data_IF_310847844634
#
_entry.id   IF_310847844634
#
_cell.length_a   1.000
_cell.length_b   1.000
_cell.length_c   1.000
_cell.angle_alpha   90.00
_cell.angle_beta   90.00
_cell.angle_gamma   90.00
#
_symmetry.space_group_name_H-M   'P 1'
#
loop_
_entity.id
_entity.type
_entity.pdbx_description
1 polymer ?
#
# COMPACT_ATOMS: atom_id res chain seq x y z
N UNK A 1 1.77 -13.53 -19.60
CA UNK A 1 1.29 -12.29 -20.52
C UNK A 1 2.20 -12.14 -21.71
N UNK A 2 4.05 -12.26 -21.28
CA UNK A 2 4.77 -12.23 -22.42
C UNK A 2 5.26 -12.97 -23.31
N UNK A 3 5.23 -13.82 -22.99
CA UNK A 3 4.81 -15.88 -24.16
C UNK A 3 3.88 -15.22 -25.24
N UNK A 4 2.92 -14.29 -24.64
CA UNK A 4 1.96 -13.99 -25.69
C UNK A 4 2.28 -13.11 -26.96
N UNK A 5 3.15 -12.30 -26.34
CA UNK A 5 3.51 -11.01 -27.12
C UNK A 5 4.32 -11.33 -28.50
N UNK A 6 5.22 -12.55 -28.06
CA UNK A 6 6.37 -12.96 -29.14
C UNK A 6 5.96 -13.84 -29.99
N UNK A 7 4.21 -14.33 -30.21
CA UNK A 7 3.73 -15.18 -31.04
C UNK A 7 2.85 -14.20 -32.16
N UNK A 8 2.54 -13.09 -31.56
CA UNK A 8 2.08 -11.73 -32.42
C UNK A 8 2.63 -11.62 -33.87
N UNK A 9 2.68 -11.06 -34.75
CA UNK A 9 2.94 -10.59 -36.50
C UNK A 9 3.17 -9.21 -35.35
N UNK A 10 4.53 -8.94 -36.59
CA UNK A 10 5.08 -7.53 -36.43
C UNK A 10 3.85 -5.93 -36.11
N UNK A 11 3.18 -6.14 -37.49
CA UNK A 11 2.04 -5.07 -37.29
C UNK A 11 1.27 -5.50 -35.98
N UNK A 12 1.11 -6.40 -35.50
CA UNK A 12 -0.02 -6.44 -34.57
C UNK A 12 0.17 -6.44 -33.08
N UNK A 13 1.78 -6.01 -32.87
CA UNK A 13 2.12 -5.76 -31.83
C UNK A 13 2.18 -4.73 -31.02
N UNK A 14 2.15 -3.36 -31.91
CA UNK A 14 1.49 -2.19 -31.90
C UNK A 14 0.43 -1.95 -32.21
N UNK A 15 -0.53 -2.15 -32.15
CA UNK A 15 -2.37 -2.45 -32.09
C UNK A 15 -2.41 -2.79 -30.53
N UNK A 16 -1.70 -4.27 -30.49
CA UNK A 16 -1.78 -4.75 -28.96
C UNK A 16 -1.80 -3.86 -28.18
N UNK A 17 -0.24 -3.17 -28.19
CA UNK A 17 0.25 -2.44 -27.44
C UNK A 17 -0.71 -1.15 -27.14
N UNK A 18 -0.90 -0.64 -27.67
CA UNK A 18 -2.12 0.97 -27.94
C UNK A 18 -3.54 0.31 -27.60
N UNK A 19 -3.95 -0.66 -27.44
CA UNK A 19 -5.23 -1.11 -27.37
C UNK A 19 -4.80 -1.39 -25.92
N UNK A 20 -4.16 -2.07 -25.00
CA UNK A 20 -3.86 -2.18 -23.75
C UNK A 20 -3.66 -0.94 -22.79
N UNK A 21 -2.79 -0.27 -23.67
CA UNK A 21 -2.53 1.40 -23.17
C UNK A 21 -4.16 1.87 -22.99
N UNK A 22 -4.44 2.15 -24.44
CA UNK A 22 -6.20 2.79 -24.22
C UNK A 22 -7.07 1.94 -23.11
N UNK A 23 -6.48 0.83 -23.15
CA UNK A 23 -7.64 0.00 -21.72
C UNK A 23 -7.36 0.23 -20.56
N UNK A 24 -6.10 0.09 -20.58
CA UNK A 24 -5.33 1.06 -19.28
C UNK A 24 -5.45 2.54 -18.55
N UNK A 25 -5.93 3.51 -19.93
CA UNK A 25 -6.32 4.54 -19.50
C UNK A 25 -7.50 4.63 -19.63
N UNK A 26 -8.75 4.07 -19.78
CA UNK A 26 -9.94 3.99 -20.11
C UNK A 26 -10.44 3.27 -18.04
N UNK A 27 -9.26 2.45 -17.39
CA UNK A 27 -9.51 1.66 -16.23
C UNK A 27 -9.89 2.54 -15.57
N UNK A 28 -8.15 3.38 -15.42
CA UNK A 28 -7.79 4.84 -14.53
C UNK A 28 -8.30 5.36 -14.84
N UNK A 29 -9.12 5.84 -15.82
CA UNK A 29 -10.13 7.43 -15.46
C UNK A 29 -11.63 6.54 -14.81
N UNK A 30 -11.79 5.34 -15.07
CA UNK A 30 -13.11 4.82 -14.76
C UNK A 30 -13.19 4.88 -13.18
N UNK A 31 -12.01 4.43 -12.80
CA UNK A 31 -11.11 4.36 -11.39
C UNK A 31 -11.41 5.83 -10.53
N UNK A 32 -10.91 6.67 -11.46
CA UNK A 32 -10.71 8.14 -11.15
C UNK A 32 -11.81 8.81 -10.73
N UNK A 33 -12.78 8.65 -11.41
CA UNK A 33 -14.79 8.71 -11.40
C UNK A 33 -14.64 8.03 -10.34
N UNK A 34 -14.77 7.14 -9.74
CA UNK A 34 -15.19 6.66 -8.82
C UNK A 34 -14.50 6.53 -7.91
N UNK A 35 -13.35 7.03 -7.51
CA UNK A 35 -12.33 7.56 -6.19
C UNK A 35 -13.42 9.17 -6.08
N UNK A 36 -13.62 10.07 -7.26
CA UNK A 36 -13.84 11.65 -7.14
C UNK A 36 -14.86 11.10 -6.36
N UNK A 37 -16.27 10.26 -6.78
CA UNK A 37 -17.26 10.53 -6.44
C UNK A 37 -16.88 9.40 -4.94
N UNK A 38 -16.42 9.40 -4.49
CA UNK A 38 -15.78 8.93 -3.26
C UNK A 38 -16.11 9.55 -2.27
N UNK A 39 -14.82 10.63 -2.80
CA UNK A 39 -14.29 11.74 -1.77
C UNK A 39 -15.50 12.92 -1.59
N UNK A 40 -16.71 12.42 -2.70
CA UNK A 40 -17.82 13.61 -2.73
C UNK A 40 -18.50 13.06 -1.55
N UNK A 41 -18.82 11.45 -1.51
CA UNK A 41 -19.48 10.71 -0.28
C UNK A 41 -18.67 11.25 0.92
N UNK A 42 -17.26 11.35 0.78
CA UNK A 42 -16.72 11.53 2.26
C UNK A 42 -17.02 13.17 2.80
N UNK A 43 -16.97 13.35 1.88
CA UNK A 43 -16.96 14.89 2.08
C UNK A 43 -18.82 15.56 2.23
N UNK A 44 -19.96 14.80 2.01
CA UNK A 44 -21.12 14.40 2.84
C UNK A 44 -21.02 13.88 3.86
N UNK A 45 -20.07 12.99 4.17
CA UNK A 45 -20.36 12.19 5.61
C UNK A 45 -19.70 13.40 6.48
N UNK A 46 -18.87 14.13 6.84
CA UNK A 46 -18.18 15.26 7.14
C UNK A 46 -18.98 16.77 7.67
N UNK A 47 -19.90 16.97 6.66
CA UNK A 47 -21.41 17.71 6.79
C UNK A 47 -22.40 17.29 7.40
N UNK A 48 -22.20 16.46 7.93
CA UNK A 48 -23.59 15.81 9.22
C UNK A 48 -24.89 15.02 9.38
N UNK A 49 -25.04 15.07 7.91
CA UNK A 49 -26.11 14.13 7.19
C UNK A 49 -25.81 12.11 7.87
N UNK A 50 -26.91 11.56 8.21
CA UNK A 50 -26.69 10.45 8.81
C UNK A 50 -26.50 9.29 8.11
N UNK A 51 -25.98 7.56 8.62
CA UNK A 51 -25.40 6.74 8.08
C UNK A 51 -26.45 5.79 7.31
N UNK A 52 -25.52 5.57 5.97
CA UNK A 52 -25.78 3.99 5.48
C UNK A 52 -24.24 4.12 5.68
N UNK A 53 -24.01 2.85 6.84
CA UNK A 53 -22.90 2.24 7.14
C UNK A 53 -22.58 1.75 6.36
N UNK A 54 -23.37 0.92 4.59
CA UNK A 54 -22.54 0.14 3.78
C UNK A 54 -21.77 1.17 2.94
N UNK A 55 -22.09 2.41 2.82
CA UNK A 55 -21.20 2.98 1.62
C UNK A 55 -19.63 3.33 2.26
N UNK A 56 -19.12 3.44 3.51
CA UNK A 56 -17.54 3.08 4.03
C UNK A 56 -17.01 2.06 3.85
N UNK A 57 -17.86 0.54 3.55
CA UNK A 57 -17.17 -0.69 3.59
C UNK A 57 -16.52 -0.88 1.98
N UNK A 58 -17.68 -0.20 0.94
CA UNK A 58 -18.19 -0.97 -0.10
C UNK A 58 -17.00 -0.24 -1.05
N UNK A 59 -17.07 1.30 -0.73
CA UNK A 59 -15.73 2.53 -0.52
C UNK A 59 -14.34 1.74 -0.68
N UNK A 60 -14.26 2.02 0.37
CA UNK A 60 -12.89 0.91 1.22
C UNK A 60 -12.68 -0.48 0.36
N UNK A 61 -13.54 -1.20 -0.05
CA UNK A 61 -12.93 -2.52 -0.89
C UNK A 61 -13.14 -1.66 -2.52
N UNK A 62 -13.75 -1.07 -3.08
CA UNK A 62 -12.82 -0.51 -4.34
C UNK A 62 -11.72 0.20 -4.28
N UNK A 63 -11.67 0.98 -3.41
CA UNK A 63 -10.11 1.63 -3.47
C UNK A 63 -8.95 0.42 -2.86
N UNK A 64 -9.56 -0.67 -1.97
CA UNK A 64 -8.66 -1.54 -2.20
C UNK A 64 -7.68 -2.26 -3.40
N UNK A 65 -9.14 -2.13 -4.46
CA UNK A 65 -9.23 -3.21 -5.86
C UNK A 65 -8.38 -2.51 -6.24
N UNK A 66 -9.02 -1.25 -6.35
CA UNK A 66 -7.78 0.00 -6.94
C UNK A 66 -6.65 0.21 -6.73
N UNK A 67 -6.17 -0.16 -5.54
CA UNK A 67 -4.65 -0.48 -5.47
C UNK A 67 -4.07 -1.50 -6.09
N UNK A 68 -5.06 -3.00 -5.80
CA UNK A 68 -4.47 -3.75 -6.58
C UNK A 68 -4.50 -3.74 -8.00
N UNK A 69 -4.83 -3.26 -8.49
CA UNK A 69 -4.74 -2.48 -10.27
C UNK A 69 -3.71 -1.80 -10.48
N UNK A 70 -3.39 -0.73 -9.17
CA UNK A 70 -2.33 0.13 -9.74
C UNK A 70 -0.97 -0.48 -9.31
N UNK A 71 -0.86 -1.64 -8.35
CA UNK A 71 -0.15 -2.64 -7.78
C UNK A 71 0.32 -3.32 -9.52
N UNK A 72 -0.47 -3.79 -10.20
CA UNK A 72 0.11 -5.00 -11.12
C UNK A 72 0.07 -3.84 -12.58
N UNK A 73 -0.15 -2.20 -12.39
CA UNK A 73 0.03 -1.77 -13.59
C UNK A 73 1.21 -1.10 -13.15
N UNK A 74 1.85 -1.46 -12.48
CA UNK A 74 3.49 -1.16 -11.56
C UNK A 74 3.35 0.83 -11.43
N UNK A 75 2.34 1.42 -11.26
CA UNK A 75 2.00 3.03 -10.51
C UNK A 75 1.70 2.94 -9.37
N UNK A 76 3.39 2.75 -8.84
CA UNK A 76 2.93 2.57 -6.86
C UNK A 76 2.79 4.20 -6.38
N UNK A 77 3.39 5.03 -6.89
CA UNK A 77 3.03 6.30 -6.29
C UNK A 77 1.33 6.58 -6.21
N UNK A 78 0.41 5.91 -7.39
CA UNK A 78 -0.87 6.12 -7.44
C UNK A 78 -1.52 4.82 -6.61
N UNK A 79 -0.82 4.14 -6.28
CA UNK A 79 -1.60 2.92 -4.96
C UNK A 79 -1.31 3.46 -3.48
N UNK A 80 0.16 4.26 -3.66
CA UNK A 80 0.24 4.51 -2.36
C UNK A 80 -0.95 6.12 -1.83
N UNK A 81 -1.43 6.67 -2.79
CA UNK A 81 -2.52 7.56 -2.26
C UNK A 81 -3.65 7.36 -2.52
N UNK A 82 -4.17 5.90 -3.20
CA UNK A 82 -5.37 5.02 -3.00
C UNK A 82 -5.37 4.39 -1.46
N UNK A 83 -4.62 3.75 -1.03
CA UNK A 83 -4.41 3.16 0.44
C UNK A 83 -4.30 4.22 1.46
N UNK A 84 -3.73 5.49 0.83
CA UNK A 84 -4.05 6.83 2.02
C UNK A 84 -5.46 6.75 2.24
N UNK A 85 -6.10 7.69 1.04
CA UNK A 85 -7.55 7.74 0.76
C UNK A 85 -7.95 6.30 1.48
N UNK A 86 -8.08 5.40 1.19
CA UNK A 86 -8.42 4.66 2.09
C UNK A 86 -8.57 4.48 3.88
N UNK A 87 -7.34 4.69 3.77
CA UNK A 87 -6.87 5.22 5.52
C UNK A 87 -7.51 6.14 6.17
N UNK A 88 -7.55 7.40 5.70
CA UNK A 88 -8.53 8.62 5.52
C UNK A 88 -10.22 8.24 5.78
N UNK A 89 -10.65 7.38 4.91
CA UNK A 89 -11.82 7.11 4.65
C UNK A 89 -12.16 6.34 6.28
N UNK A 90 -11.06 4.89 6.22
CA UNK A 90 -11.21 4.14 7.63
C UNK A 90 -11.46 4.79 9.10
N UNK A 91 -10.43 5.59 8.92
CA UNK A 91 -10.35 6.76 10.15
C UNK A 91 -11.85 7.47 10.43
N UNK A 92 -12.80 7.85 9.21
CA UNK A 92 -13.76 8.49 9.67
C UNK A 92 -14.79 7.55 9.91
N UNK A 93 -14.53 6.16 9.55
CA UNK A 93 -15.52 4.63 10.35
C UNK A 93 -15.57 4.55 11.48
N UNK A 94 -16.58 3.66 11.56
CA UNK A 94 -16.72 3.12 13.44
C UNK A 94 -15.64 3.02 14.21
N UNK A 95 -15.40 3.39 15.14
CA UNK A 95 -14.70 3.04 16.04
C UNK A 95 -15.23 2.02 17.48
N UNK A 96 -14.75 1.18 17.85
CA UNK A 96 -13.54 0.34 17.23
C UNK A 96 -13.93 -0.17 16.10
N UNK A 97 -12.62 -0.48 14.99
CA UNK A 97 -12.80 -1.21 13.65
C UNK A 97 -13.08 -2.68 14.14
N UNK A 98 -13.74 -3.16 13.48
CA UNK A 98 -14.30 -4.55 13.69
C UNK A 98 -14.54 -5.31 12.25
N UNK A 99 -14.48 -6.80 12.28
CA UNK A 99 -14.76 -7.43 11.13
C UNK A 99 -13.63 -7.18 9.88
N UNK A 100 -14.62 -7.07 8.41
CA UNK A 100 -14.19 -6.96 7.09
C UNK A 100 -13.38 -5.60 7.42
N UNK A 101 -13.69 -4.33 7.93
CA UNK A 101 -12.81 -3.55 8.34
C UNK A 101 -11.47 -3.01 8.48
N UNK A 102 -11.41 -4.30 9.80
CA UNK A 102 -9.97 -4.46 10.19
C UNK A 102 -9.05 -5.05 9.47
N UNK A 103 -9.87 -5.75 8.69
CA UNK A 103 -8.83 -6.84 7.44
C UNK A 103 -8.13 -5.81 6.29
N UNK A 104 -9.26 -5.10 5.77
CA UNK A 104 -8.89 -3.74 4.92
C UNK A 104 -7.74 -2.81 5.41
N UNK A 105 -7.82 -2.58 6.68
CA UNK A 105 -6.71 -1.69 7.01
C UNK A 105 -5.40 -2.23 7.48
N UNK A 106 -5.84 -3.61 7.82
CA UNK A 106 -4.49 -4.65 8.22
C UNK A 106 -3.57 -4.73 6.59
N UNK A 107 -4.20 -4.98 5.69
CA UNK A 107 -3.54 -5.13 4.46
C UNK A 107 -3.37 -3.70 3.99
N UNK A 108 -4.06 -2.40 4.21
CA UNK A 108 -3.75 -1.71 3.60
C UNK A 108 -2.32 -1.00 4.22
N UNK A 109 -2.12 -0.84 5.58
CA UNK A 109 -0.97 -0.76 6.37
C UNK A 109 0.38 -1.53 5.83
N UNK A 110 0.02 -2.63 5.83
CA UNK A 110 1.46 -3.65 5.51
C UNK A 110 1.56 -3.11 3.82
N UNK A 111 1.01 -2.92 2.94
CA UNK A 111 0.72 -2.86 1.36
C UNK A 111 1.73 -1.65 1.66
N UNK A 112 1.07 -0.21 2.41
CA UNK A 112 1.52 0.87 2.79
C UNK A 112 3.09 1.19 3.02
N UNK A 113 3.52 -0.09 3.96
CA UNK A 113 5.10 0.01 4.69
C UNK A 113 5.83 -0.57 3.41
N UNK A 114 5.39 -1.27 2.85
CA UNK A 114 6.08 -2.36 1.47
C UNK A 114 6.28 -1.42 0.91
N UNK A 115 5.56 -0.35 0.44
CA UNK A 115 5.49 0.49 -0.77
C UNK A 115 6.59 1.96 -0.42
N UNK A 116 6.36 2.25 1.09
CA UNK A 116 7.38 3.01 1.11
C UNK A 116 8.89 2.85 1.04
N UNK A 117 9.31 1.06 1.64
CA UNK A 117 9.78 1.03 1.10
C UNK A 117 11.02 0.90 -0.08
N UNK A 118 9.95 0.52 -1.05
CA UNK A 118 10.12 0.45 -1.91
C UNK A 118 10.55 1.34 -2.91
N UNK A 119 9.26 3.06 -2.86
CA UNK A 119 9.75 3.97 -3.57
C UNK A 119 10.72 4.68 -2.73
N UNK A 120 11.36 4.66 -1.54
CA UNK A 120 11.80 5.13 -1.25
C UNK A 120 11.90 6.68 -1.16
N UNK A 121 10.74 7.65 -0.76
CA UNK A 121 10.57 8.80 -1.97
C UNK A 121 11.56 10.15 -0.80
N UNK A 122 12.10 10.94 -1.51
CA UNK A 122 12.73 12.07 -1.02
C UNK A 122 11.94 12.54 -0.30
N UNK A 123 12.78 13.33 1.11
CA UNK A 123 11.85 14.07 1.89
C UNK A 123 10.98 14.93 1.64
N UNK A 124 11.18 15.86 0.26
CA UNK A 124 10.45 16.93 -0.21
C UNK A 124 8.53 16.44 -1.05
N UNK A 125 8.85 14.68 -1.04
CA UNK A 125 7.28 14.16 -2.02
C UNK A 125 6.71 13.91 -0.65
N UNK A 126 7.10 13.48 0.68
CA UNK A 126 6.81 12.58 1.50
C UNK A 126 5.44 13.14 2.54
N UNK A 127 3.94 12.92 1.70
CA UNK A 127 3.25 13.54 2.51
C UNK A 127 3.04 13.50 4.38
N UNK A 128 3.25 13.77 5.15
CA UNK A 128 2.88 14.15 6.29
C UNK A 128 2.68 12.85 7.21
N UNK A 129 1.39 11.76 6.44
CA UNK A 129 0.92 10.72 6.53
C UNK A 129 2.03 9.43 6.42
N UNK A 130 2.78 9.73 5.40
CA UNK A 130 3.93 8.61 5.38
C UNK A 130 4.91 9.24 6.41
N UNK A 131 5.38 10.44 6.35
CA UNK A 131 6.00 10.90 7.65
C UNK A 131 5.75 9.89 9.02
N UNK A 132 4.63 10.10 9.18
CA UNK A 132 4.21 9.61 10.55
C UNK A 132 4.12 8.12 10.57
N UNK A 133 3.94 7.08 9.46
CA UNK A 133 3.68 5.74 9.34
C UNK A 133 5.36 5.38 9.34
N UNK A 134 5.90 5.62 8.87
CA UNK A 134 7.44 5.44 9.15
C UNK A 134 8.25 5.49 10.26
N UNK A 135 7.69 6.53 10.84
CA UNK A 135 8.03 6.82 12.26
C UNK A 135 8.07 5.71 13.30
N UNK A 136 6.45 4.93 12.95
CA UNK A 136 5.95 3.93 13.90
C UNK A 136 7.22 2.93 14.24
N UNK A 137 7.62 2.98 12.40
CA UNK A 137 8.36 1.72 12.57
C UNK A 137 9.81 1.40 12.45
N UNK A 138 10.12 3.41 13.39
CA UNK A 138 11.81 3.69 13.26
C UNK A 138 12.17 3.46 14.51
N UNK A 139 13.14 3.47 14.73
CA UNK A 139 13.94 3.25 16.04
C UNK A 139 13.60 4.49 17.29
N UNK A 140 13.08 5.64 16.55
CA UNK A 140 13.20 7.30 17.34
C UNK A 140 11.89 7.30 18.27
N UNK A 141 10.61 5.93 18.02
CA UNK A 141 9.62 5.57 18.95
C UNK A 141 9.89 5.21 20.27
N UNK A 142 11.21 4.69 20.29
CA UNK A 142 11.06 3.27 21.51
C UNK A 142 12.00 4.53 22.61
N UNK A 143 12.30 6.15 22.40
CA UNK A 143 13.28 6.36 23.71
C UNK A 143 12.37 7.24 23.99
N UNK A 144 11.29 7.92 23.29
CA UNK A 144 10.95 8.68 24.12
C UNK A 144 9.54 8.24 24.60
N UNK A 145 9.69 7.34 25.77
CA UNK A 145 9.10 8.07 27.63
C UNK A 145 8.02 7.35 27.30
N UNK A 146 7.52 6.19 26.99
CA UNK A 146 6.35 5.45 27.80
C UNK A 146 6.77 3.78 28.00
N UNK A 147 7.04 4.06 29.41
CA UNK A 147 7.45 2.81 30.38
C UNK A 147 6.98 1.45 29.58
N UNK A 148 7.97 0.25 29.78
CA UNK A 148 7.53 -1.27 29.27
C UNK A 148 6.58 -1.21 29.50
N UNK A 149 5.67 -1.80 27.88
CA UNK A 149 4.55 -2.42 27.64
C UNK A 149 3.90 -1.53 26.56
N UNK A 150 3.89 -0.57 26.42
CA UNK A 150 3.19 0.04 24.95
C UNK A 150 4.26 -0.02 24.00
N UNK A 151 4.24 -0.61 23.28
CA UNK A 151 4.94 -0.37 21.38
C UNK A 151 3.28 0.42 21.15
N UNK A 152 4.19 2.00 19.91
CA UNK A 152 3.02 2.25 19.19
C UNK A 152 2.27 1.43 18.70
N UNK A 153 0.87 1.22 19.63
CA UNK A 153 -0.07 -0.41 18.69
C UNK A 153 -0.52 0.64 17.03
N UNK A 154 -0.46 0.79 16.42
CA UNK A 154 -1.62 0.30 15.33
C UNK A 154 -2.10 -0.88 15.83
N UNK A 155 -3.22 -0.49 16.85
CA UNK A 155 -4.18 -1.23 17.32
C UNK A 155 -4.92 -2.45 17.12
N UNK A 156 -4.79 -2.45 15.82
CA UNK A 156 -5.33 -3.42 14.67
C UNK A 156 -4.34 -4.59 14.21
N UNK A 157 -2.94 -4.10 14.18
CA UNK A 157 -2.21 -4.47 13.85
C UNK A 157 -1.68 -6.38 14.89
N UNK A 158 -1.83 -7.80 14.27
CA UNK A 158 -1.14 -8.29 14.79
C UNK A 158 0.15 -8.47 15.63
N UNK A 159 0.82 -8.21 17.11
CA UNK A 159 1.96 -8.12 17.34
C UNK A 159 3.53 -8.84 16.56
N UNK A 160 3.08 -9.81 16.44
CA UNK A 160 4.27 -10.59 15.69
C UNK A 160 4.18 -9.86 14.10
N UNK A 161 3.36 -9.69 13.24
CA UNK A 161 3.45 -9.37 12.19
C UNK A 161 4.13 -7.41 12.64
N UNK A 162 3.32 -6.90 13.35
CA UNK A 162 4.17 -5.58 13.50
C UNK A 162 5.64 -5.55 13.67
N UNK A 163 6.12 -6.58 14.86
CA UNK A 163 7.32 -6.82 14.74
C UNK A 163 8.33 -7.14 13.67
N UNK A 164 7.76 -8.13 12.98
CA UNK A 164 8.56 -8.46 11.72
C UNK A 164 8.61 -6.95 10.42
N UNK A 165 7.49 -6.46 10.33
CA UNK A 165 7.02 -5.41 9.58
C UNK A 165 8.72 -4.53 10.30
N UNK A 166 8.40 -3.83 11.26
CA UNK A 166 9.26 -3.52 11.82
C UNK A 166 11.01 -3.43 11.67
N UNK A 167 11.50 -5.03 12.10
CA UNK A 167 12.78 -5.62 11.35
C UNK A 167 12.92 -5.41 9.84
N UNK A 168 11.93 -5.27 9.46
CA UNK A 168 11.90 -5.10 8.10
C UNK A 168 12.28 -3.83 7.52
N UNK A 169 11.89 -2.98 8.43
CA UNK A 169 12.22 -1.29 7.88
C UNK A 169 13.90 -0.87 8.33
N UNK A 170 14.09 -1.95 9.40
CA UNK A 170 15.56 -1.48 10.15
C UNK A 170 17.01 -2.39 9.23
N UNK A 171 16.16 -3.65 8.63
CA UNK A 171 17.12 -4.26 7.93
C UNK A 171 17.18 -3.47 5.93
N UNK A 172 15.98 -2.99 5.86
CA UNK A 172 16.45 -1.82 4.54
C UNK A 172 17.30 -0.97 5.06
N UNK A 173 16.92 -0.19 5.85
CA UNK A 173 17.44 1.09 6.78
C UNK A 173 19.34 0.74 6.52
N UNK A 174 19.42 -0.46 7.02
CA UNK A 174 21.00 -0.64 7.65
C UNK A 174 21.74 -1.61 6.53
N UNK A 175 20.65 -1.89 5.22
CA UNK A 175 21.28 -2.18 4.38
C UNK A 175 21.62 -4.52 4.14
N UNK A 176 21.39 -4.37 5.44
CA UNK A 176 21.52 -6.11 5.24
C UNK A 176 20.48 -6.99 4.85
N UNK A 177 20.79 -7.02 3.67
CA UNK A 177 20.26 -8.08 2.64
C UNK A 177 20.01 -9.58 3.26
N UNK A 178 21.23 -9.95 4.05
CA UNK A 178 20.87 -11.44 4.85
C UNK A 178 20.00 -11.45 5.53
N UNK A 179 19.45 -10.77 6.48
CA UNK A 179 18.54 -10.24 7.48
C UNK A 179 17.51 -9.98 7.02
N UNK A 180 17.26 -9.39 5.89
CA UNK A 180 16.09 -9.37 4.88
C UNK A 180 14.99 -10.64 4.35
N UNK A 181 16.83 -11.53 3.93
CA UNK A 181 16.13 -12.78 3.23
C UNK A 181 15.55 -13.48 4.39
N UNK A 182 15.98 -13.67 5.45
CA UNK A 182 15.43 -14.49 6.57
C UNK A 182 13.94 -13.90 6.82
N UNK A 183 13.53 -12.66 7.23
CA UNK A 183 12.69 -11.64 7.00
C UNK A 183 11.15 -12.14 5.60
N UNK A 184 11.72 -12.43 4.95
CA UNK A 184 11.02 -12.48 3.88
C UNK A 184 10.47 -13.97 3.98
N UNK A 185 11.32 -14.78 4.62
CA UNK A 185 10.87 -16.56 4.78
C UNK A 185 10.14 -16.28 5.42
N UNK A 186 10.16 -15.06 6.91
CA UNK A 186 9.27 -15.09 7.82
C UNK A 186 7.79 -14.72 7.59
N UNK A 187 8.13 -13.54 6.71
CA UNK A 187 6.84 -13.02 6.53
C UNK A 187 6.00 -14.08 5.20
N UNK A 188 6.52 -14.51 4.65
CA UNK A 188 6.00 -15.02 3.63
C UNK A 188 4.26 -15.57 3.66
N UNK A 189 4.27 -17.09 5.24
CA UNK A 189 2.91 -17.40 5.70
C UNK A 189 2.33 -16.06 5.83
N UNK A 190 2.41 -15.03 6.28
CA UNK A 190 1.49 -13.98 6.92
C UNK A 190 0.98 -12.93 6.31
N UNK A 191 2.15 -12.80 4.97
CA UNK A 191 1.32 -12.00 3.72
C UNK A 191 0.74 -12.46 2.94
N UNK A 192 -0.52 -11.69 2.12
CA UNK A 192 -0.72 -11.91 0.69
C UNK A 192 -0.18 -11.81 -0.03
N UNK A 193 -0.08 -12.74 -1.32
CA UNK A 193 0.51 -12.95 -2.19
C UNK A 193 0.89 -11.40 -3.20
N UNK A 194 0.00 -10.82 -3.03
CA UNK A 194 0.70 -9.47 -3.95
C UNK A 194 1.64 -8.62 -2.81
N UNK A 195 1.12 -8.64 -1.16
CA UNK A 195 2.26 -7.95 -0.55
C UNK A 195 3.72 -8.52 -0.46
N UNK A 196 3.27 -10.48 -1.21
CA UNK A 196 5.08 -10.80 -0.89
C UNK A 196 5.34 -10.48 -2.43
N UNK A 197 4.69 -10.55 -3.23
CA UNK A 197 5.39 -9.97 -4.76
C UNK A 197 5.77 -8.12 -4.65
N UNK A 198 5.28 -7.69 -3.54
CA UNK A 198 5.99 -5.95 -3.41
C UNK A 198 7.20 -6.27 -2.44
N UNK A 199 7.20 -7.22 -1.23
CA UNK A 199 8.49 -7.47 -0.68
C UNK A 199 9.79 -8.03 -1.64
N UNK A 200 9.19 -8.73 -1.97
CA UNK A 200 10.06 -9.35 -3.68
C UNK A 200 10.84 -8.43 -4.16
N UNK A 201 10.00 -6.92 -5.01
CA UNK A 201 10.66 -6.04 -5.27
C UNK A 201 11.58 -4.95 -4.77
N UNK A 202 11.01 -4.87 -3.33
CA UNK A 202 11.87 -4.29 -2.37
C UNK A 202 13.06 -4.91 -2.21
N UNK A 203 13.32 -6.11 -2.11
CA UNK A 203 14.50 -7.41 -2.00
C UNK A 203 15.40 -7.02 -3.75
N UNK A 204 15.09 -7.19 -4.86
CA UNK A 204 15.23 -6.97 -6.09
C UNK A 204 15.33 -5.12 -5.58
N UNK A 205 15.20 -4.57 -5.17
CA UNK A 205 15.79 -3.13 -5.53
C UNK A 205 16.89 -2.74 -4.49
N UNK A 206 16.94 -3.38 -3.51
CA UNK A 206 18.09 -3.41 -2.54
C UNK A 206 19.32 -3.71 -2.69
N UNK A 207 18.92 -4.81 -4.11
CA UNK A 207 19.98 -5.73 -4.64
C UNK A 207 20.48 -4.95 -6.13
N UNK A 208 19.97 -4.50 -6.28
CA UNK A 208 20.26 -3.52 -7.73
C UNK A 208 19.34 -2.49 -7.83
N UNK A 209 19.70 -0.84 -7.06
CA UNK A 209 18.75 -0.15 -7.05
C UNK A 209 18.76 0.16 -8.52
N UNK A 210 17.53 0.40 -8.86
CA UNK A 210 17.10 0.83 -10.71
C UNK A 210 17.12 2.62 -10.64
N UNK A 211 17.24 3.08 -9.72
CA UNK A 211 17.33 4.28 -9.96
C UNK A 211 16.13 4.48 -10.17
N UNK A 212 15.31 4.55 -9.99
CA UNK A 212 13.55 5.57 -9.56
C UNK A 212 13.71 6.64 -8.71
N UNK A 213 14.52 6.71 -7.93
CA UNK A 213 14.93 7.87 -7.34
C UNK A 213 15.59 8.82 -7.90
N UNK A 214 15.35 9.59 -9.28
CA UNK A 214 15.46 11.16 -9.47
C UNK A 214 14.47 11.90 -10.11
#
# INVERSE_FOLDING_TARGET
MQKFKELLPSDSKSEFTAMADEGKAIAKASLQVASDAMDVAAQVMATGMGPTAELPLEALRCLGELASCLLLTRDYDGALAALTQAQLLAQAGPSPPSGAFLEVLVRCEVSRVLLLLLLQPPPPKLQPEHAQTLEKYCWEAFESGAGAGQLPQAGYLPPGLFLLLQSTVMACQEKDLEALKVLQAELWPLLSPEQNHLLHLVLQEMISPSGHGA
#
